data_IF_256793593744
#
_entry.id   IF_256793593744
#
_cell.length_a   1.000
_cell.length_b   1.000
_cell.length_c   1.000
_cell.angle_alpha   90.00
_cell.angle_beta   90.00
_cell.angle_gamma   90.00
#
_symmetry.space_group_name_H-M   'P 1'
#
loop_
_entity.id
_entity.type
_entity.pdbx_description
1 polymer ?
#
# COMPACT_ATOMS: atom_id res chain seq x y z
N UNK A 1 -1.99 26.68 -18.64
CA UNK A 1 -2.97 25.70 -17.81
C UNK A 1 -2.82 23.72 -17.55
N UNK A 2 -2.41 23.65 -18.78
CA UNK A 2 -2.67 22.06 -19.26
C UNK A 2 -1.50 21.22 -18.75
N UNK A 3 0.01 22.13 -18.97
CA UNK A 3 0.99 21.33 -18.64
C UNK A 3 1.10 21.19 -17.00
N UNK A 4 0.77 21.98 -16.22
CA UNK A 4 0.54 22.12 -14.83
C UNK A 4 -0.07 20.80 -13.88
N UNK A 5 -1.03 20.97 -15.33
CA UNK A 5 -2.23 19.53 -14.62
C UNK A 5 -1.60 18.04 -14.99
N UNK A 6 -0.81 18.21 -16.21
CA UNK A 6 -0.02 16.88 -16.73
C UNK A 6 0.83 16.64 -15.15
N UNK A 7 1.85 17.33 -14.93
CA UNK A 7 3.01 17.16 -14.06
C UNK A 7 2.14 16.99 -12.73
N UNK A 8 1.04 17.56 -12.29
CA UNK A 8 0.38 17.07 -10.88
C UNK A 8 -0.18 15.64 -11.13
N UNK A 9 -0.72 15.33 -12.66
CA UNK A 9 -1.10 14.06 -12.78
C UNK A 9 -0.22 12.70 -12.63
N UNK A 10 1.24 13.26 -13.30
CA UNK A 10 2.52 12.84 -13.18
C UNK A 10 2.81 12.19 -11.71
N UNK A 11 2.73 13.59 -11.27
CA UNK A 11 3.60 13.55 -9.40
C UNK A 11 2.65 12.34 -8.89
N UNK A 12 0.93 12.83 -8.73
CA UNK A 12 0.21 11.68 -8.36
C UNK A 12 0.20 10.45 -8.08
N UNK A 13 0.31 10.04 -9.61
CA UNK A 13 0.61 8.93 -10.52
C UNK A 13 1.31 8.05 -9.60
N UNK A 14 2.87 8.90 -9.98
CA UNK A 14 4.60 8.08 -9.52
C UNK A 14 4.08 8.13 -7.63
N UNK A 15 3.49 8.99 -6.94
CA UNK A 15 3.55 9.15 -5.27
C UNK A 15 2.85 8.11 -4.80
N UNK A 16 1.38 7.56 -5.51
CA UNK A 16 0.52 7.13 -5.30
C UNK A 16 -0.25 6.36 -5.86
N UNK A 17 -0.67 5.75 -7.13
CA UNK A 17 -1.14 4.81 -7.61
C UNK A 17 -0.01 3.94 -7.63
N UNK A 18 1.34 4.00 -8.90
CA UNK A 18 2.30 3.17 -8.18
C UNK A 18 2.56 2.74 -7.48
N UNK A 19 2.74 3.45 -6.02
CA UNK A 19 2.98 2.87 -4.96
C UNK A 19 2.25 1.92 -4.17
N UNK A 20 0.66 1.91 -4.40
CA UNK A 20 -0.63 1.27 -4.40
C UNK A 20 -0.27 -0.07 -5.24
N UNK A 21 0.31 0.04 -6.86
CA UNK A 21 0.25 -1.35 -7.45
C UNK A 21 1.63 -2.12 -7.38
N UNK A 22 2.43 -1.18 -6.53
CA UNK A 22 3.69 -2.05 -5.98
C UNK A 22 3.91 -3.03 -4.87
N UNK A 23 3.01 -2.29 -3.85
CA UNK A 23 2.54 -2.70 -2.46
C UNK A 23 1.54 -4.12 -2.87
N UNK A 24 0.70 -4.20 -3.69
CA UNK A 24 -0.63 -4.58 -3.79
C UNK A 24 0.62 -6.47 -4.36
N UNK A 25 1.62 -6.40 -5.57
CA UNK A 25 2.60 -7.12 -6.25
C UNK A 25 4.01 -7.75 -5.46
N UNK A 26 4.45 -6.83 -5.06
CA UNK A 26 6.03 -6.96 -4.41
C UNK A 26 5.66 -7.92 -3.11
N UNK A 27 4.68 -8.29 -2.79
CA UNK A 27 4.38 -9.52 -1.35
C UNK A 27 4.64 -10.76 -2.05
N UNK A 28 4.06 -11.06 -3.43
CA UNK A 28 4.38 -12.31 -3.89
C UNK A 28 5.68 -13.14 -4.49
N UNK A 29 6.92 -12.36 -4.43
CA UNK A 29 8.05 -12.24 -5.19
C UNK A 29 8.96 -12.68 -3.53
N UNK A 30 8.75 -12.31 -2.24
CA UNK A 30 9.29 -12.76 -1.08
C UNK A 30 8.85 -13.78 -0.21
N UNK A 31 7.48 -14.18 -1.15
CA UNK A 31 6.76 -15.22 -0.11
C UNK A 31 7.20 -16.48 0.83
N UNK A 32 8.07 -17.15 -0.09
CA UNK A 32 8.77 -18.29 0.56
C UNK A 32 9.61 -17.99 1.77
N UNK A 33 9.93 -16.54 1.39
CA UNK A 33 11.23 -16.15 2.22
C UNK A 33 10.63 -15.74 3.55
N UNK A 34 9.42 -14.91 3.34
CA UNK A 34 8.64 -14.59 4.55
C UNK A 34 8.39 -15.87 5.44
N UNK A 35 7.41 -16.77 4.61
CA UNK A 35 7.07 -17.91 5.42
C UNK A 35 9.03 -19.00 5.95
N UNK A 36 9.80 -19.01 5.30
CA UNK A 36 11.01 -19.74 5.88
C UNK A 36 11.10 -18.59 7.25
N UNK A 37 11.13 -17.60 7.15
CA UNK A 37 11.35 -16.33 8.24
C UNK A 37 10.38 -16.75 9.39
N UNK A 38 8.88 -16.67 9.30
CA UNK A 38 8.18 -16.87 9.77
C UNK A 38 8.27 -18.44 10.75
N UNK A 39 8.93 -19.81 10.05
CA UNK A 39 8.99 -20.88 10.46
C UNK A 39 10.41 -21.06 11.89
N UNK A 40 11.21 -19.75 10.95
CA UNK A 40 12.87 -19.45 11.98
C UNK A 40 12.22 -18.90 13.42
N UNK A 41 11.60 -17.91 13.24
CA UNK A 41 10.95 -16.89 14.18
C UNK A 41 10.43 -18.17 15.51
N UNK A 42 9.33 -19.21 14.70
CA UNK A 42 8.69 -19.90 15.46
C UNK A 42 9.81 -20.84 16.48
N UNK A 43 9.90 -21.16 15.63
CA UNK A 43 11.29 -22.36 16.44
C UNK A 43 12.22 -21.73 17.41
N UNK A 44 12.52 -20.42 17.07
CA UNK A 44 13.27 -19.83 17.81
C UNK A 44 12.70 -19.60 19.32
N UNK A 45 11.01 -19.38 19.18
CA UNK A 45 10.47 -19.27 20.32
C UNK A 45 9.45 -20.09 21.00
N UNK A 46 9.44 -21.09 20.26
CA UNK A 46 8.29 -22.20 21.25
C UNK A 46 9.44 -23.63 20.46
N UNK A 47 10.64 -23.62 20.57
CA UNK A 47 11.01 -24.49 20.52
C UNK A 47 10.44 -26.33 19.61
N UNK A 48 9.38 -25.45 18.88
CA UNK A 48 8.68 -26.89 18.00
C UNK A 48 8.28 -25.92 16.29
N UNK A 49 8.33 -26.80 15.69
CA UNK A 49 8.58 -26.23 14.12
C UNK A 49 7.14 -26.42 13.68
N UNK A 50 6.86 -25.02 13.62
CA UNK A 50 5.09 -24.66 13.10
C UNK A 50 4.61 -25.69 12.27
N UNK A 51 3.39 -26.49 12.17
CA UNK A 51 2.77 -27.29 11.35
C UNK A 51 2.87 -26.07 9.59
N UNK A 52 2.59 -27.14 8.39
CA UNK A 52 2.32 -26.68 6.98
C UNK A 52 1.23 -25.37 7.05
N UNK A 53 -0.22 -26.21 7.62
CA UNK A 53 -1.29 -24.86 8.03
C UNK A 53 -1.23 -24.02 8.81
N UNK A 54 -0.52 -23.67 9.78
CA UNK A 54 -0.12 -22.60 10.52
C UNK A 54 0.62 -21.69 9.84
N UNK A 55 1.61 -22.27 8.89
CA UNK A 55 2.56 -20.90 8.23
C UNK A 55 1.65 -20.46 7.17
N UNK A 56 0.84 -21.33 6.13
CA UNK A 56 0.04 -20.93 5.48
C UNK A 56 -1.34 -19.77 6.04
N UNK A 57 -1.33 -19.88 7.32
CA UNK A 57 -2.87 -19.37 7.94
C UNK A 57 -2.13 -18.04 8.25
N UNK A 58 -1.38 -18.10 8.87
CA UNK A 58 -0.19 -16.84 8.93
C UNK A 58 0.39 -16.36 7.31
N UNK A 59 0.59 -16.63 6.62
CA UNK A 59 0.78 -15.96 5.50
C UNK A 59 -0.28 -15.35 4.46
N UNK A 60 -1.93 -16.55 4.87
CA UNK A 60 -2.81 -15.59 4.33
C UNK A 60 -3.36 -14.89 4.98
N UNK A 61 -3.31 -14.37 6.55
CA UNK A 61 -3.62 -13.31 7.42
C UNK A 61 -2.39 -11.87 7.52
N UNK A 62 -1.29 -11.77 6.85
CA UNK A 62 -0.42 -11.49 6.05
C UNK A 62 -0.65 -10.63 4.77
N UNK A 63 -1.58 -11.38 4.00
CA UNK A 63 -1.69 -10.96 2.63
C UNK A 63 -3.64 -10.07 2.85
N UNK A 64 -4.16 -10.61 3.12
CA UNK A 64 -5.61 -10.33 3.49
C UNK A 64 -5.75 -8.82 4.57
N UNK A 65 -5.04 -8.58 5.73
CA UNK A 65 -5.06 -7.52 6.42
C UNK A 65 -4.72 -6.30 5.81
N UNK A 66 -4.22 -6.34 4.77
CA UNK A 66 -3.36 -5.49 3.64
C UNK A 66 -5.04 -4.88 3.34
N UNK A 67 -5.77 -6.00 2.69
CA UNK A 67 -7.50 -5.27 2.34
C UNK A 67 -8.20 -4.67 3.62
N UNK A 68 -7.54 -5.44 4.46
CA UNK A 68 -8.93 -4.63 5.85
C UNK A 68 -7.64 -3.58 6.16
N UNK A 69 -7.09 -2.84 5.86
CA UNK A 69 -6.35 -1.62 6.33
C UNK A 69 -6.78 -0.92 5.16
N UNK A 70 -6.74 -1.53 3.43
CA UNK A 70 -7.51 -0.95 2.38
C UNK A 70 -9.11 0.09 2.55
N UNK A 71 -9.92 -0.85 3.46
CA UNK A 71 -10.74 -0.56 3.81
C UNK A 71 -10.87 0.46 4.59
N UNK A 72 -10.12 0.58 5.67
CA UNK A 72 -10.16 1.79 6.48
C UNK A 72 -9.60 3.22 6.21
N UNK A 73 -8.65 3.12 5.46
CA UNK A 73 -7.95 4.09 4.83
C UNK A 73 -9.15 4.73 3.60
N UNK A 74 -10.06 3.68 2.72
CA UNK A 74 -10.99 4.27 1.81
C UNK A 74 -12.25 4.44 2.55
N UNK A 75 -12.78 4.50 3.97
CA UNK A 75 -13.57 4.68 4.55
C UNK A 75 -13.52 6.28 5.54
N UNK A 76 -11.99 6.17 5.33
CA UNK A 76 -11.72 7.65 6.05
C UNK A 76 -11.33 8.48 5.21
N UNK A 77 -10.83 8.44 4.02
CA UNK A 77 -10.34 9.09 2.79
C UNK A 77 -11.34 10.11 2.36
N UNK A 78 -12.47 10.04 2.52
CA UNK A 78 -13.58 11.60 2.42
C UNK A 78 -13.73 12.39 3.62
N UNK A 79 -13.52 11.75 4.86
CA UNK A 79 -13.92 12.89 5.99
C UNK A 79 -12.26 13.62 6.04
N UNK A 80 -11.01 12.87 5.79
CA UNK A 80 -10.13 13.36 5.66
C UNK A 80 -9.83 14.53 4.72
N UNK A 81 -10.22 13.91 3.85
CA UNK A 81 -10.03 15.52 2.27
C UNK A 81 -11.47 16.62 2.86
N UNK A 82 -12.54 16.56 3.20
CA UNK A 82 -12.71 17.20 3.75
C UNK A 82 -12.22 18.14 4.60
N UNK A 83 -11.76 17.85 5.55
CA UNK A 83 -11.24 18.64 6.90
C UNK A 83 -10.28 18.79 6.63
N UNK A 84 -9.26 17.87 6.05
CA UNK A 84 -7.88 18.67 5.91
C UNK A 84 -7.55 19.07 4.03
N UNK A 85 -8.34 18.96 3.63
CA UNK A 85 -7.99 18.92 1.98
C UNK A 85 -6.94 18.42 1.51
N UNK A 86 -7.70 18.39 0.41
CA UNK A 86 -6.93 16.86 -0.31
C UNK A 86 -5.60 17.07 -0.82
N UNK A 87 -4.46 17.92 -0.73
CA UNK A 87 -3.07 18.42 -0.43
C UNK A 87 -2.46 17.82 0.91
N UNK A 88 -3.30 17.95 1.48
CA UNK A 88 -2.65 17.88 3.14
C UNK A 88 -3.03 16.61 3.30
N UNK A 89 -4.56 15.89 2.67
CA UNK A 89 -4.47 14.72 3.06
C UNK A 89 -3.62 13.60 2.46
N UNK A 90 -2.86 13.76 1.24
CA UNK A 90 -1.81 13.43 0.72
C UNK A 90 -0.68 13.26 1.71
N UNK A 91 -0.63 14.58 1.93
CA UNK A 91 1.12 14.59 2.86
C UNK A 91 1.14 13.62 4.50
N UNK A 92 -0.42 13.76 4.84
CA UNK A 92 -0.56 12.99 6.00
C UNK A 92 -0.87 11.68 5.73
N UNK A 93 -0.94 10.88 4.34
CA UNK A 93 -1.03 9.76 3.96
C UNK A 93 0.52 9.03 3.85
N UNK A 94 1.68 9.77 3.68
CA UNK A 94 2.78 9.69 3.84
C UNK A 94 3.55 8.91 5.36
N UNK A 95 2.67 9.40 6.24
CA UNK A 95 3.38 9.01 7.89
C UNK A 95 2.86 7.37 7.64
N UNK A 96 1.68 7.38 7.52
CA UNK A 96 1.42 5.41 7.69
C UNK A 96 2.33 4.60 7.08
N UNK A 97 2.78 5.48 5.41
CA UNK A 97 4.11 4.80 4.82
C UNK A 97 5.18 5.14 5.19
N UNK A 98 5.65 5.53 6.04
CA UNK A 98 6.75 5.70 6.75
C UNK A 98 6.87 4.99 8.14
N UNK A 99 5.68 4.67 8.64
CA UNK A 99 5.65 4.03 9.67
C UNK A 99 5.52 2.16 9.74
N UNK A 100 4.85 2.02 8.14
CA UNK A 100 4.49 0.30 7.81
C UNK A 100 5.72 -0.03 7.02
N UNK A 101 6.80 0.95 6.67
CA UNK A 101 8.29 0.51 5.97
C UNK A 101 9.19 0.51 7.13
N UNK A 102 9.13 1.33 8.03
CA UNK A 102 9.97 1.09 9.31
C UNK A 102 9.48 -0.35 10.17
N UNK A 103 8.33 -0.61 10.29
CA UNK A 103 7.66 -1.96 10.70
C UNK A 103 8.62 -2.99 9.95
N UNK A 104 8.13 -2.86 9.00
CA UNK A 104 8.91 -4.29 7.68
C UNK A 104 9.88 -4.47 7.61
N UNK A 105 11.18 -2.73 7.76
CA UNK A 105 12.19 -2.99 7.73
C UNK A 105 12.94 -3.23 8.88
N UNK A 106 12.19 -3.12 10.36
CA UNK A 106 12.54 -3.37 11.22
C UNK A 106 12.31 -4.51 11.79
N UNK A 107 12.11 -6.00 11.02
CA UNK A 107 11.24 -6.69 11.31
C UNK A 107 12.27 -7.69 11.26
N UNK A 108 13.17 -7.81 10.79
CA UNK A 108 14.36 -8.64 10.87
C UNK A 108 15.23 -8.17 11.56
N UNK A 109 15.21 -7.50 12.29
CA UNK A 109 16.02 -7.10 13.33
C UNK A 109 15.70 -7.88 14.52
N UNK A 110 14.43 -7.17 14.81
CA UNK A 110 13.57 -7.91 16.00
C UNK A 110 13.11 -9.43 16.19
N UNK A 111 13.38 -10.10 15.04
CA UNK A 111 12.59 -11.35 15.32
C UNK A 111 11.19 -11.58 15.18
N UNK A 112 10.09 -10.77 14.63
CA UNK A 112 9.18 -10.66 14.90
C UNK A 112 8.46 -10.79 14.09
N UNK A 113 7.68 -11.52 13.24
CA UNK A 113 6.48 -11.30 12.54
C UNK A 113 5.52 -10.63 12.47
N UNK A 114 4.83 -10.61 13.84
CA UNK A 114 4.08 -9.40 14.02
C UNK A 114 3.99 -7.92 13.46
N UNK A 115 5.45 -7.29 13.03
CA UNK A 115 6.04 -6.40 12.77
C UNK A 115 5.65 -5.98 11.13
N UNK A 116 5.49 -7.69 10.72
CA UNK A 116 5.24 -7.34 8.90
C UNK A 116 3.53 -7.33 9.06
N UNK A 117 2.85 -8.00 9.85
CA UNK A 117 1.53 -7.69 10.14
C UNK A 117 0.99 -7.12 10.10
N UNK A 118 1.41 -5.88 10.99
CA UNK A 118 1.24 -3.99 11.48
C UNK A 118 1.31 -3.44 10.12
N UNK A 119 3.09 -3.62 9.71
CA UNK A 119 3.72 -2.93 8.87
C UNK A 119 2.30 -2.82 7.00
N UNK A 120 1.58 -4.00 7.18
CA UNK A 120 0.92 -4.29 6.30
C UNK A 120 -0.21 -3.90 6.24
N UNK A 121 -0.82 -3.88 7.59
CA UNK A 121 -2.13 -2.72 8.01
C UNK A 121 -1.88 -1.03 7.70
N UNK A 122 -0.62 -0.59 8.44
CA UNK A 122 -0.43 1.08 8.00
C UNK A 122 -0.17 0.71 6.23
N UNK A 123 0.35 0.08 5.51
CA UNK A 123 0.46 0.04 3.93
C UNK A 123 -0.58 -0.14 3.47
N UNK A 124 -1.49 -0.95 4.10
CA UNK A 124 -2.57 -0.89 3.34
C UNK A 124 -4.19 0.19 3.40
N UNK A 125 -3.68 0.99 4.23
CA UNK A 125 -4.44 2.06 5.12
C UNK A 125 -4.02 3.13 3.86
N UNK A 126 -2.62 3.23 3.84
CA UNK A 126 -2.19 4.11 3.32
C UNK A 126 -2.19 4.01 1.82
N UNK A 127 -2.57 3.10 0.86
CA UNK A 127 -3.06 2.50 -0.05
C UNK A 127 -4.19 2.89 -0.55
N UNK A 128 -5.22 2.60 0.60
CA UNK A 128 -6.90 3.03 0.62
C UNK A 128 -6.82 4.20 0.50
N UNK A 129 -6.00 5.31 1.06
CA UNK A 129 -5.92 6.75 1.30
C UNK A 129 -5.66 7.31 0.14
N UNK A 130 -4.54 7.17 -0.54
CA UNK A 130 -3.99 7.70 -1.59
C UNK A 130 -4.97 7.29 -2.80
N UNK A 131 -5.40 6.34 -3.07
CA UNK A 131 -5.92 5.74 -4.59
C UNK A 131 -7.01 6.96 -4.45
N UNK A 132 -7.79 6.64 -3.34
CA UNK A 132 -9.12 7.62 -3.14
C UNK A 132 -8.85 9.34 -3.48
N UNK A 133 -7.61 9.88 -2.61
CA UNK A 133 -7.38 11.47 -2.74
C UNK A 133 -7.43 11.78 -4.08
N UNK A 134 -6.33 10.20 -5.01
CA UNK A 134 -5.63 10.74 -6.62
C UNK A 134 -6.82 10.85 -7.39
N UNK A 135 -7.75 9.97 -7.15
CA UNK A 135 -9.34 10.29 -8.12
C UNK A 135 -9.80 11.43 -7.77
N UNK A 136 -10.49 11.43 -6.89
CA UNK A 136 -10.71 12.87 -6.45
C UNK A 136 -10.20 14.42 -6.84
N UNK A 137 -8.83 14.05 -6.72
CA UNK A 137 -8.60 15.24 -6.77
C UNK A 137 -7.95 15.39 -7.95
N UNK A 138 -8.09 14.44 -8.91
CA UNK A 138 -7.87 13.72 -10.50
C UNK A 138 -9.23 14.72 -11.20
N UNK A 139 -10.59 14.13 -10.55
CA UNK A 139 -11.46 14.58 -10.52
C UNK A 139 -11.93 16.49 -10.67
N UNK A 140 -11.22 16.63 -9.57
CA UNK A 140 -11.64 18.39 -8.86
C UNK A 140 -10.67 19.09 -9.84
N UNK A 141 -9.58 19.06 -10.75
CA UNK A 141 -8.27 19.91 -10.95
C UNK A 141 -8.47 19.30 -12.83
N UNK A 142 -9.49 18.30 -13.43
CA UNK A 142 -9.92 18.01 -14.43
C UNK A 142 -10.85 18.76 -15.29
N UNK A 143 -10.31 19.41 -16.56
CA UNK A 143 -11.44 20.29 -16.95
C UNK A 143 -12.38 19.42 -17.64
N UNK A 144 -13.77 19.85 -17.75
CA UNK A 144 -14.80 18.80 -18.38
C UNK A 144 -14.27 17.88 -19.96
N UNK A 145 -13.88 18.20 -20.55
CA UNK A 145 -13.76 17.11 -21.80
C UNK A 145 -12.74 16.38 -21.37
N UNK A 146 -11.52 16.67 -20.90
CA UNK A 146 -9.79 15.65 -20.27
C UNK A 146 -10.25 15.00 -18.85
N UNK A 147 -11.38 14.88 -18.32
CA UNK A 147 -11.52 14.75 -16.82
C UNK A 147 -11.41 12.64 -16.96
N UNK A 148 -12.12 12.16 -18.47
CA UNK A 148 -11.78 10.66 -18.23
C UNK A 148 -10.07 10.81 -18.64
N UNK A 149 -9.54 11.38 -19.26
CA UNK A 149 -8.21 11.16 -19.54
C UNK A 149 -7.19 11.15 -18.48
N UNK A 150 -7.48 12.21 -17.26
CA UNK A 150 -7.28 11.82 -16.16
C UNK A 150 -7.19 10.80 -15.12
N UNK A 151 -8.36 10.70 -14.89
CA UNK A 151 -9.24 9.23 -14.28
C UNK A 151 -8.07 7.96 -14.81
N UNK A 152 -7.91 7.91 -15.94
CA UNK A 152 -7.15 6.57 -16.66
C UNK A 152 -5.85 6.63 -16.38
N UNK A 153 -5.05 8.26 -16.01
CA UNK A 153 -3.77 7.75 -15.65
C UNK A 153 -3.48 7.17 -14.14
N UNK A 154 -4.73 7.58 -13.81
CA UNK A 154 -4.51 7.15 -12.10
C UNK A 154 -4.41 4.73 -12.31
N UNK A 155 -5.95 4.47 -12.98
CA UNK A 155 -5.35 3.27 -13.36
C UNK A 155 -4.43 2.69 -14.26
N UNK A 156 -3.62 3.28 -15.22
CA UNK A 156 -2.09 3.25 -15.95
C UNK A 156 -1.61 3.18 -14.86
N UNK A 157 -0.90 4.16 -13.97
CA UNK A 157 0.11 3.92 -13.19
C UNK A 157 -0.03 2.32 -12.09
N UNK A 158 -1.47 2.31 -11.58
CA UNK A 158 -1.61 1.32 -10.65
C UNK A 158 -1.40 -0.35 -11.50
N UNK A 159 -1.29 -0.18 -12.89
CA UNK A 159 -0.79 -1.45 -13.26
C UNK A 159 0.77 -1.71 -13.66
N UNK A 160 1.05 -0.53 -14.22
CA UNK A 160 2.42 -0.36 -14.07
C UNK A 160 3.32 -1.04 -12.67
N UNK A 161 2.66 0.03 -11.47
CA UNK A 161 3.45 -0.79 -10.27
C UNK A 161 3.43 -2.31 -10.19
N UNK A 162 2.18 -2.94 -10.20
CA UNK A 162 1.39 -4.27 -10.17
C UNK A 162 2.74 -4.70 -11.11
N UNK A 163 3.17 -4.38 -12.07
CA UNK A 163 4.00 -5.07 -13.47
C UNK A 163 5.32 -4.96 -12.77
N UNK A 164 5.90 -3.91 -12.53
CA UNK A 164 7.11 -3.77 -11.62
C UNK A 164 6.97 -4.55 -10.42
N UNK A 165 6.02 -4.58 -9.47
CA UNK A 165 5.95 -5.27 -8.31
C UNK A 165 6.43 -6.96 -8.70
N UNK A 166 5.71 -7.44 -9.70
CA UNK A 166 5.70 -9.01 -10.15
C UNK A 166 7.70 -9.21 -11.19
N UNK A 167 8.05 -7.75 -11.50
CA UNK A 167 9.14 -7.96 -12.07
C UNK A 167 10.30 -8.40 -10.72
N UNK A 168 9.96 -7.50 -9.95
CA UNK A 168 10.99 -7.42 -8.89
C UNK A 168 10.78 -8.45 -7.85
#
# INVERSE_FOLDING_TARGET
MSYNLFLLAFVLGMTGTFHYGLQVSIINSPAEYIQSFIRETWLKRYGSSPSAEMITLMWSLIVSIYSIGGLLGSSSAGYLCVRFGRKKAMLLANIPVLLGAALMGLSRLCGSFEMIIAGRLFSGVCGGLIQNVHIMYAGECAPRKLRGLIAITASTFSAIGKFVGFAL
#
